data_IF_606811904932
#
_entry.id   IF_606811904932
#
_cell.length_a   1.000
_cell.length_b   1.000
_cell.length_c   1.000
_cell.angle_alpha   90.00
_cell.angle_beta   90.00
_cell.angle_gamma   90.00
#
_symmetry.space_group_name_H-M   'P 1'
#
loop_
_entity.id
_entity.type
_entity.pdbx_description
1 polymer ?
#
# COMPACT_ATOMS: atom_id res chain seq x y z
N UNK A 1 -62.19 -6.33 22.05
CA UNK A 1 -60.91 -6.04 21.11
C UNK A 1 -59.74 -5.63 22.22
N UNK A 2 -58.65 -5.91 22.00
CA UNK A 2 -57.91 -6.94 21.63
C UNK A 2 -56.76 -7.27 22.54
N UNK A 3 -55.98 -8.46 22.53
CA UNK A 3 -55.01 -8.81 23.28
C UNK A 3 -54.07 -9.15 22.17
N UNK A 4 -53.21 -8.88 21.89
CA UNK A 4 -52.07 -9.39 20.56
C UNK A 4 -50.68 -10.13 21.57
N UNK A 5 -51.08 -10.84 21.17
CA UNK A 5 -49.51 -11.44 21.74
C UNK A 5 -48.74 -11.39 20.90
N UNK A 6 -47.44 -11.41 20.78
CA UNK A 6 -46.37 -11.57 20.10
C UNK A 6 -45.55 -12.62 20.49
N UNK A 7 -45.88 -13.40 19.61
CA UNK A 7 -44.46 -15.08 19.58
C UNK A 7 -43.42 -14.88 18.91
N UNK A 8 -42.54 -14.74 19.47
CA UNK A 8 -41.31 -15.68 18.88
C UNK A 8 -40.60 -14.54 17.39
N UNK A 9 -39.25 -14.20 18.40
CA UNK A 9 -38.72 -13.75 17.57
C UNK A 9 -36.99 -14.37 18.25
N UNK A 10 -36.99 -15.69 17.87
CA UNK A 10 -35.83 -16.41 17.93
C UNK A 10 -34.29 -15.34 17.40
N UNK A 11 -33.53 -15.16 17.80
CA UNK A 11 -32.44 -14.04 17.29
C UNK A 11 -31.35 -15.33 16.82
N UNK A 12 -31.07 -15.58 15.21
CA UNK A 12 -30.12 -16.01 14.45
C UNK A 12 -29.50 -15.14 14.39
N UNK A 13 -27.97 -15.21 14.81
CA UNK A 13 -27.09 -14.53 14.05
C UNK A 13 -27.34 -13.33 13.69
N UNK A 14 -27.56 -12.15 14.00
CA UNK A 14 -27.24 -10.93 13.12
C UNK A 14 -25.92 -10.41 13.23
N UNK A 15 -25.11 -10.41 12.25
CA UNK A 15 -23.41 -10.42 11.65
C UNK A 15 -23.75 -9.08 12.70
N UNK A 16 -22.49 -9.06 13.70
CA UNK A 16 -22.18 -7.67 14.11
C UNK A 16 -21.52 -6.84 12.98
N UNK A 17 -21.85 -6.18 12.05
CA UNK A 17 -21.51 -5.27 11.16
C UNK A 17 -21.08 -4.01 12.34
N UNK A 18 -19.60 -3.48 12.25
CA UNK A 18 -19.15 -2.82 13.37
C UNK A 18 -20.07 -1.51 12.78
N UNK A 19 -20.67 -0.79 13.77
CA UNK A 19 -20.91 0.37 13.15
C UNK A 19 -19.18 1.20 13.79
N UNK A 20 -18.48 1.38 12.93
CA UNK A 20 -17.84 2.41 12.42
C UNK A 20 -18.17 4.03 12.21
N UNK A 21 -18.30 4.48 14.01
CA UNK A 21 -18.48 5.81 14.25
C UNK A 21 -17.61 6.74 13.35
N UNK A 22 -17.97 7.74 12.31
CA UNK A 22 -17.28 8.31 11.63
C UNK A 22 -16.40 9.30 12.66
N UNK A 23 -15.32 9.39 12.78
CA UNK A 23 -14.51 10.39 13.25
C UNK A 23 -14.36 9.79 14.50
N UNK A 24 -14.10 8.57 15.31
CA UNK A 24 -12.95 7.93 16.07
C UNK A 24 -12.40 6.81 15.54
N UNK A 25 -11.76 6.32 14.17
CA UNK A 25 -11.45 5.59 13.84
C UNK A 25 -10.19 5.27 13.11
N UNK A 26 -9.56 4.23 13.32
CA UNK A 26 -7.95 4.45 12.48
C UNK A 26 -8.58 4.09 10.77
N UNK A 27 -7.14 3.63 9.98
CA UNK A 27 -7.84 3.71 8.77
C UNK A 27 -8.47 2.62 8.48
N UNK A 28 -9.41 2.67 7.71
CA UNK A 28 -10.18 1.66 7.55
C UNK A 28 -9.66 0.53 6.68
N UNK A 29 -10.10 -1.10 7.20
CA UNK A 29 -9.26 -1.84 6.70
C UNK A 29 -9.07 -2.09 5.31
N UNK A 30 -8.20 -2.49 4.55
CA UNK A 30 -8.29 -3.01 2.83
C UNK A 30 -8.84 -4.46 2.80
N UNK A 31 -9.58 -4.73 1.99
CA UNK A 31 -10.33 -5.58 2.07
C UNK A 31 -9.42 -7.01 1.55
N UNK A 32 -8.07 -7.19 0.66
CA UNK A 32 -7.63 -8.65 0.66
C UNK A 32 -5.88 -8.00 1.46
N UNK A 33 -6.37 -6.91 2.60
CA UNK A 33 -5.25 -7.15 3.52
C UNK A 33 -4.12 -8.67 3.62
N UNK A 34 -4.97 -9.08 4.42
CA UNK A 34 -4.58 -10.80 5.01
C UNK A 34 -4.01 -11.42 3.92
N UNK A 35 -4.45 -11.55 2.38
CA UNK A 35 -3.74 -12.53 1.72
C UNK A 35 -2.12 -11.64 0.57
N UNK A 36 -2.63 -10.06 0.78
CA UNK A 36 -1.19 -8.84 0.58
C UNK A 36 0.08 -9.31 1.50
N UNK A 37 -0.54 -9.37 2.78
CA UNK A 37 0.31 -9.82 3.85
C UNK A 37 1.01 -10.98 3.85
N UNK A 38 0.20 -11.58 3.61
CA UNK A 38 0.94 -13.53 3.63
C UNK A 38 1.69 -13.21 1.88
N UNK A 39 1.79 -12.62 0.94
CA UNK A 39 2.37 -12.52 0.13
C UNK A 39 3.85 -12.08 0.52
N UNK A 40 3.68 -10.71 0.95
CA UNK A 40 5.13 -9.76 1.21
C UNK A 40 5.64 -10.81 1.89
N UNK A 41 5.51 -11.34 2.77
CA UNK A 41 5.81 -12.43 4.29
C UNK A 41 6.41 -13.51 3.58
N UNK A 42 5.78 -14.21 2.30
CA UNK A 42 6.15 -15.36 1.43
C UNK A 42 7.01 -14.97 0.73
N UNK A 43 7.63 -13.30 0.02
CA UNK A 43 8.40 -12.85 -0.53
C UNK A 43 9.82 -12.78 0.18
N UNK A 44 9.67 -12.81 1.43
CA UNK A 44 11.15 -12.50 2.78
C UNK A 44 10.75 -11.08 2.71
N UNK A 45 9.74 -9.95 2.16
CA UNK A 45 9.48 -9.08 2.69
C UNK A 45 8.95 -8.40 3.85
N UNK A 46 8.73 -7.40 4.77
CA UNK A 46 8.08 -6.97 6.00
C UNK A 46 7.39 -5.83 5.56
N UNK A 47 6.15 -5.93 6.54
CA UNK A 47 5.21 -4.67 6.36
C UNK A 47 4.57 -4.01 7.73
N UNK A 48 4.30 -3.10 7.95
CA UNK A 48 3.09 -2.61 9.17
C UNK A 48 2.05 -2.50 8.71
N UNK A 49 1.14 -2.95 10.26
CA UNK A 49 -0.54 -2.82 9.51
C UNK A 49 -0.79 -2.02 10.55
N UNK A 50 -2.19 -1.12 10.81
CA UNK A 50 -3.12 -0.57 11.62
C UNK A 50 -3.13 -1.43 13.07
N UNK A 51 -3.04 -1.32 13.74
CA UNK A 51 -2.79 -1.37 15.57
C UNK A 51 -2.29 -2.36 16.00
N UNK A 52 -1.01 -2.44 14.91
CA UNK A 52 0.55 -3.18 15.66
C UNK A 52 1.51 -1.98 15.06
N UNK A 53 2.01 -1.65 16.11
CA UNK A 53 3.06 -0.65 16.37
C UNK A 53 4.29 -1.54 15.95
N UNK A 54 4.71 -2.63 16.13
CA UNK A 54 5.78 -3.10 15.13
C UNK A 54 6.31 -3.74 14.26
N UNK A 55 6.88 -4.46 13.45
CA UNK A 55 6.94 -4.74 11.70
C UNK A 55 6.82 -6.27 12.48
N UNK A 56 6.01 -6.59 10.47
CA UNK A 56 5.55 -7.78 10.84
C UNK A 56 6.32 -8.58 9.89
N UNK A 57 7.80 -9.56 10.74
CA UNK A 57 7.89 -10.29 9.88
C UNK A 57 7.42 -11.91 9.54
N UNK A 58 7.15 -12.27 10.31
CA UNK A 58 5.93 -14.00 10.30
C UNK A 58 4.69 -13.73 10.13
N UNK A 59 3.93 -14.65 9.19
CA UNK A 59 2.15 -15.16 9.37
C UNK A 59 1.35 -14.60 10.30
N UNK A 60 2.17 -15.11 11.61
CA UNK A 60 2.05 -15.81 13.03
C UNK A 60 1.55 -14.37 13.76
N UNK A 61 2.14 -13.04 13.55
CA UNK A 61 1.76 -12.04 13.55
C UNK A 61 1.31 -11.14 13.07
N UNK A 62 0.30 -11.68 12.37
CA UNK A 62 -0.88 -11.08 11.77
C UNK A 62 -1.60 -11.04 12.73
N UNK A 63 -2.49 -9.74 12.26
CA UNK A 63 -3.74 -9.41 13.05
C UNK A 63 -4.85 -10.62 12.56
N UNK A 64 -5.49 -11.15 14.18
CA UNK A 64 -6.69 -11.97 13.67
C UNK A 64 -8.03 -11.36 12.83
N UNK A 65 -8.42 -10.00 13.38
CA UNK A 65 -8.98 -9.32 13.23
C UNK A 65 -8.79 -8.11 11.78
N UNK A 66 -9.80 -7.05 11.18
CA UNK A 66 -9.15 -6.62 10.50
C UNK A 66 -8.58 -5.98 10.20
N UNK A 67 -7.69 -5.51 9.59
CA UNK A 67 -6.53 -4.16 9.10
C UNK A 67 -5.92 -3.23 8.10
N UNK A 68 -5.14 -2.66 8.22
CA UNK A 68 -5.31 -1.62 7.18
C UNK A 68 -3.50 -2.14 7.00
N UNK A 69 -2.91 -2.29 5.88
CA UNK A 69 -1.26 -2.18 5.54
C UNK A 69 -1.00 -0.76 5.17
N UNK A 70 0.07 -0.30 6.40
CA UNK A 70 0.36 0.81 6.36
C UNK A 70 1.96 0.98 5.55
N UNK A 71 2.89 0.26 5.44
CA UNK A 71 3.78 0.24 4.72
C UNK A 71 4.27 -1.61 4.43
N UNK A 72 5.22 -1.50 3.24
CA UNK A 72 5.51 -2.93 2.30
C UNK A 72 7.29 -2.44 2.48
N UNK A 73 7.99 -3.30 2.91
CA UNK A 73 9.31 -3.50 2.62
C UNK A 73 9.59 -4.73 1.82
N UNK A 74 10.22 -4.90 0.55
CA UNK A 74 10.38 -5.49 -0.67
C UNK A 74 11.75 -5.52 -0.99
N UNK A 75 12.53 -4.25 -0.68
CA UNK A 75 13.72 -4.01 -1.11
C UNK A 75 14.94 -5.31 -0.98
N UNK A 76 15.63 -6.16 -1.47
CA UNK A 76 16.73 -7.15 -2.48
C UNK A 76 15.38 -8.08 -2.31
N UNK A 77 14.20 -7.98 -2.51
CA UNK A 77 13.71 -9.20 -2.77
C UNK A 77 13.35 -9.64 -4.44
N UNK A 78 12.85 -10.97 -4.57
CA UNK A 78 12.85 -11.27 -5.95
C UNK A 78 11.26 -11.03 -6.06
N UNK A 79 10.75 -9.44 -6.98
CA UNK A 79 9.70 -9.24 -7.30
C UNK A 79 9.92 -8.57 -8.10
N UNK A 80 8.69 -8.83 -9.39
CA UNK A 80 8.78 -8.08 -10.45
C UNK A 80 7.75 -7.39 -11.20
N UNK A 81 7.80 -6.79 -11.94
CA UNK A 81 6.26 -6.40 -12.08
C UNK A 81 4.92 -6.54 -12.21
N UNK A 82 4.79 -7.80 -12.50
CA UNK A 82 3.68 -8.88 -12.30
C UNK A 82 3.28 -8.90 -11.08
N UNK A 83 3.89 -9.19 -10.30
CA UNK A 83 3.86 -9.06 -8.26
C UNK A 83 3.06 -7.80 -7.93
N UNK A 84 3.60 -6.54 -8.43
CA UNK A 84 2.63 -5.24 -7.79
C UNK A 84 1.62 -5.55 -8.39
N UNK A 85 0.92 -6.69 -8.78
CA UNK A 85 -0.64 -6.42 -9.10
C UNK A 85 -1.30 -7.24 -7.64
N UNK A 86 -0.98 -7.85 -6.63
CA UNK A 86 -0.82 -7.95 -5.37
C UNK A 86 -1.13 -6.36 -4.48
N UNK A 87 -0.41 -5.52 -5.04
CA UNK A 87 -0.93 -4.53 -4.58
C UNK A 87 -2.40 -3.69 -4.66
N UNK A 88 -2.97 -4.09 -5.49
CA UNK A 88 -3.99 -3.22 -6.18
C UNK A 88 -5.33 -2.95 -5.57
N UNK A 89 -5.49 -2.09 -4.74
CA UNK A 89 -6.65 -1.80 -4.00
C UNK A 89 -6.53 -0.65 -2.40
N UNK A 90 -4.62 -1.28 -2.04
CA UNK A 90 -4.26 -1.07 -0.87
C UNK A 90 -5.03 0.47 -0.79
N UNK A 91 -5.63 1.29 0.45
CA UNK A 91 -5.47 2.47 0.38
C UNK A 91 -5.04 3.00 1.71
N UNK A 92 -4.49 2.41 1.75
CA UNK A 92 -4.00 2.99 3.26
C UNK A 92 -1.95 2.99 3.09
N UNK A 93 -1.67 2.72 2.15
CA UNK A 93 -0.35 2.32 1.99
C UNK A 93 0.31 3.65 1.99
N UNK A 94 1.67 3.66 2.97
CA UNK A 94 2.62 5.64 2.88
C UNK A 94 3.55 5.01 2.61
N UNK A 95 4.08 3.78 2.68
CA UNK A 95 5.92 3.56 2.40
C UNK A 95 5.72 1.92 1.41
N UNK A 96 6.37 1.99 0.28
CA UNK A 96 6.75 1.00 -0.24
C UNK A 96 7.86 0.87 -0.88
N UNK A 97 8.78 -0.27 -0.63
CA UNK A 97 10.61 -0.10 -0.48
C UNK A 97 10.40 -1.24 -1.74
N UNK A 98 10.90 -0.74 -2.44
CA UNK A 98 11.56 -1.78 -4.07
C UNK A 98 13.29 -1.41 -4.17
N UNK A 99 14.06 -1.06 -3.56
CA UNK A 99 15.50 -1.11 -3.50
C UNK A 99 16.03 -2.38 -4.27
N UNK A 100 16.49 -1.91 -5.25
CA UNK A 100 17.39 -3.60 -5.80
C UNK A 100 16.26 -4.62 -6.11
N UNK A 101 15.33 -4.41 -7.03
CA UNK A 101 14.60 -5.55 -7.28
C UNK A 101 14.08 -5.21 -8.92
N UNK A 102 13.40 -6.03 -9.57
CA UNK A 102 13.65 -6.51 -11.19
C UNK A 102 11.84 -5.34 -11.68
N UNK A 103 12.02 -4.77 -10.92
CA UNK A 103 10.81 -3.24 -11.42
C UNK A 103 11.28 -2.61 -12.37
N UNK A 104 10.60 -2.39 -13.65
CA UNK A 104 10.36 -1.39 -15.03
C UNK A 104 9.50 -0.72 -14.69
N UNK A 105 9.36 0.60 -15.71
CA UNK A 105 8.51 1.17 -15.97
C UNK A 105 6.76 0.58 -15.95
N UNK A 106 6.99 -0.69 -16.24
CA UNK A 106 5.45 -1.56 -16.67
C UNK A 106 5.23 -1.50 -15.05
N UNK A 107 5.64 -1.99 -14.21
CA UNK A 107 5.29 -1.86 -13.04
C UNK A 107 5.05 -0.98 -12.25
N UNK A 108 5.18 0.27 -12.74
CA UNK A 108 4.72 1.53 -11.68
C UNK A 108 3.21 2.12 -12.24
N UNK A 109 2.22 1.33 -13.44
CA UNK A 109 1.44 1.36 -13.84
C UNK A 109 0.65 1.02 -12.48
N UNK A 110 0.88 -0.33 -11.79
CA UNK A 110 0.28 -0.82 -10.51
C UNK A 110 0.49 0.32 -9.35
N UNK A 111 1.85 0.61 -8.84
CA UNK A 111 2.12 1.64 -8.61
C UNK A 111 0.87 3.05 -8.01
N UNK A 112 1.15 3.52 -9.44
CA UNK A 112 -0.18 5.26 -9.01
C UNK A 112 -1.01 5.18 -8.68
N UNK A 113 -1.49 3.79 -8.72
CA UNK A 113 -3.18 3.78 -7.78
C UNK A 113 -3.06 3.51 -6.07
N UNK A 114 -2.07 3.44 -5.93
CA UNK A 114 -1.64 3.83 -4.37
C UNK A 114 -1.60 5.45 -3.64
N UNK A 115 -3.15 5.89 -3.79
CA UNK A 115 -2.83 7.37 -3.47
C UNK A 115 -2.78 7.84 -2.37
N UNK A 116 -2.52 6.69 -1.21
CA UNK A 116 -2.30 7.24 -0.06
C UNK A 116 -0.62 7.35 0.41
N UNK A 117 0.18 7.09 -0.96
CA UNK A 117 1.74 6.27 -0.81
C UNK A 117 2.38 7.85 -0.87
N UNK A 118 3.45 7.94 0.11
CA UNK A 118 3.92 9.12 0.80
C UNK A 118 5.51 9.04 0.68
N UNK A 119 6.19 7.55 0.83
CA UNK A 119 7.42 7.47 0.24
C UNK A 119 7.17 6.30 -0.75
N UNK A 120 8.38 6.43 -1.47
CA UNK A 120 8.53 5.45 -2.37
C UNK A 120 10.31 5.16 -3.14
N UNK A 121 10.57 4.07 -3.09
CA UNK A 121 12.46 3.72 -2.85
C UNK A 121 12.58 2.64 -3.89
N UNK A 122 12.80 2.89 -5.15
CA UNK A 122 13.02 2.65 -6.63
C UNK A 122 14.85 2.43 -6.77
N UNK A 123 15.67 2.90 -5.97
CA UNK A 123 17.11 2.90 -6.42
C UNK A 123 17.19 1.17 -6.76
N UNK A 124 18.24 1.12 -7.26
CA UNK A 124 18.76 0.27 -8.84
C UNK A 124 18.03 -0.30 -9.11
N UNK A 125 16.68 -0.04 -9.42
CA UNK A 125 15.80 -0.40 -10.06
C UNK A 125 15.96 0.00 -11.81
N UNK A 126 14.89 -0.41 -12.88
CA UNK A 126 15.28 -0.73 -14.44
C UNK A 126 13.79 0.64 -14.85
N UNK A 127 14.08 1.94 -13.71
CA UNK A 127 13.59 2.91 -13.85
C UNK A 127 13.91 4.24 -14.97
N UNK A 128 13.22 4.56 -15.80
CA UNK A 128 13.55 5.56 -16.92
C UNK A 128 12.71 7.35 -16.52
N UNK A 129 13.03 8.05 -17.35
CA UNK A 129 12.10 9.18 -17.52
C UNK A 129 10.53 8.84 -17.43
N UNK A 130 10.29 7.03 -18.62
CA UNK A 130 8.71 7.14 -18.88
C UNK A 130 8.59 7.04 -17.95
N UNK A 131 8.61 5.81 -16.52
CA UNK A 131 8.59 5.70 -15.03
C UNK A 131 7.83 6.88 -14.41
N UNK A 132 8.44 7.76 -14.86
CA UNK A 132 7.97 8.77 -13.79
C UNK A 132 6.76 9.48 -14.24
N UNK A 133 6.59 9.45 -15.45
CA UNK A 133 5.12 9.77 -15.79
C UNK A 133 3.71 9.44 -15.21
N UNK A 134 4.36 7.93 -14.72
CA UNK A 134 3.21 6.95 -13.94
C UNK A 134 2.93 8.03 -12.54
N UNK A 135 4.30 8.35 -11.80
CA UNK A 135 4.22 8.56 -10.74
C UNK A 135 3.75 9.57 -10.23
N UNK A 136 3.95 10.96 -11.23
CA UNK A 136 2.83 11.99 -11.47
C UNK A 136 1.59 11.75 -10.85
N UNK A 137 1.09 10.42 -11.18
CA UNK A 137 -0.48 10.42 -10.40
C UNK A 137 -0.97 10.08 -8.77
N UNK A 138 0.64 10.66 -8.33
CA UNK A 138 0.31 9.68 -6.88
C UNK A 138 0.87 11.20 -6.07
N UNK A 139 -0.62 11.84 -5.81
CA UNK A 139 -0.91 13.25 -5.24
C UNK A 139 -0.11 13.70 -4.13
N UNK A 140 -0.08 12.26 -3.19
CA UNK A 140 0.66 12.62 -1.73
C UNK A 140 1.69 11.92 -1.82
N UNK A 141 2.82 11.94 -2.81
CA UNK A 141 3.81 11.34 -3.07
C UNK A 141 5.19 12.57 -2.27
N UNK A 142 5.90 12.62 -1.50
CA UNK A 142 6.81 13.34 -0.62
C UNK A 142 8.31 12.99 -1.09
N UNK A 143 8.31 11.49 -0.84
CA UNK A 143 9.92 11.16 -1.30
C UNK A 143 9.32 10.48 -2.35
N UNK A 144 10.50 10.36 -3.00
CA UNK A 144 11.51 9.30 -4.23
C UNK A 144 12.67 8.94 -3.96
N UNK A 145 13.15 8.11 -4.57
CA UNK A 145 14.47 7.36 -3.82
C UNK A 145 14.50 6.66 -5.46
N UNK A 146 15.90 7.18 -6.31
CA UNK A 146 15.83 6.85 -7.68
C UNK A 146 17.81 6.50 -7.68
N UNK A 147 18.33 6.60 -6.85
CA UNK A 147 19.97 6.49 -7.09
C UNK A 147 20.33 5.16 -7.72
N UNK A 148 21.19 5.11 -8.83
CA UNK A 148 21.22 3.99 -9.60
C UNK A 148 20.02 3.55 -10.64
N UNK A 149 19.30 4.63 -11.18
CA UNK A 149 18.34 4.45 -12.13
C UNK A 149 18.75 5.14 -13.21
N UNK A 150 17.82 4.64 -14.38
CA UNK A 150 18.54 5.63 -15.81
C UNK A 150 17.66 7.00 -16.14
N UNK A 151 16.92 7.42 -14.74
CA UNK A 151 16.17 9.14 -14.41
C UNK A 151 17.17 9.56 -14.89
N UNK A 152 17.16 10.71 -15.66
CA UNK A 152 17.82 12.12 -15.95
C UNK A 152 17.40 13.35 -15.81
N UNK A 153 17.64 14.38 -15.27
CA UNK A 153 17.62 15.56 -14.59
C UNK A 153 16.22 16.16 -15.12
N UNK A 154 16.17 15.91 -16.66
CA UNK A 154 14.83 16.10 -17.01
C UNK A 154 13.62 15.53 -16.98
N UNK A 155 13.70 14.21 -16.53
CA UNK A 155 12.54 13.85 -15.99
C UNK A 155 12.20 14.27 -14.40
N UNK A 156 13.32 14.20 -13.75
CA UNK A 156 13.09 14.77 -12.81
C UNK A 156 12.21 16.35 -12.55
N UNK A 157 12.85 17.05 -13.18
CA UNK A 157 12.24 18.44 -13.61
C UNK A 157 11.13 18.09 -13.71
N UNK A 158 10.46 17.50 -15.03
CA UNK A 158 9.02 16.97 -15.15
C UNK A 158 8.00 16.45 -14.21
N UNK A 159 8.70 16.08 -13.48
CA UNK A 159 8.35 15.20 -11.77
C UNK A 159 7.64 16.36 -10.86
N UNK A 160 9.13 17.23 -10.70
CA UNK A 160 8.52 18.60 -10.00
C UNK A 160 7.73 19.01 -10.40
N UNK A 161 7.62 19.45 -11.88
CA UNK A 161 6.33 20.27 -12.14
C UNK A 161 4.92 19.50 -12.05
N UNK A 162 5.02 18.51 -11.86
CA UNK A 162 3.49 17.98 -11.61
C UNK A 162 3.47 17.41 -9.91
N UNK A 163 4.64 17.49 -8.98
CA UNK A 163 4.71 17.33 -8.41
C UNK A 163 5.29 17.93 -6.88
N UNK A 164 4.72 19.64 -6.88
CA UNK A 164 6.17 20.46 -6.66
C UNK A 164 7.13 20.46 -5.13
N UNK A 165 6.06 19.99 -4.51
CA UNK A 165 6.82 19.35 -3.36
C UNK A 165 7.76 17.90 -2.79
N UNK A 166 7.37 17.20 -4.11
CA UNK A 166 8.50 15.64 -4.01
C UNK A 166 9.69 16.19 -3.58
N UNK A 167 10.12 15.08 -3.01
CA UNK A 167 11.94 15.39 -2.60
C UNK A 167 12.59 13.89 -3.62
N UNK A 168 13.55 14.76 -4.04
CA UNK A 168 13.70 13.69 -5.31
C UNK A 168 15.66 13.22 -4.60
N UNK A 169 15.65 12.14 -4.21
CA UNK A 169 16.36 11.54 -3.51
C UNK A 169 17.81 10.47 -4.90
N UNK A 170 18.70 11.24 -5.32
CA UNK A 170 19.91 10.65 -6.16
C UNK A 170 20.72 10.98 -6.07
N UNK A 171 21.69 9.91 -5.69
CA UNK A 171 23.11 9.60 -4.89
C UNK A 171 24.41 9.96 -6.36
#
# INVERSE_FOLDING_TARGET
MARRTIRGLTLTAAVVTAIILPGCGGPEPDADAKKVAQWVLKAGGTLTVSGVSRRIQSPADLPSGPFAILTIDLNERPVQDKDLTNLIGLKNLRYLGLYQTDITNKGLKYVSGLQSLTELELSYTSITDKGLQELAKLKNLQKVYLTGTAVTDKGVKKLKEALPSVTVIRF
#
